data_IF_551935095291
#
_entry.id   IF_551935095291
#
_cell.length_a   1.000
_cell.length_b   1.000
_cell.length_c   1.000
_cell.angle_alpha   90.00
_cell.angle_beta   90.00
_cell.angle_gamma   90.00
#
_symmetry.space_group_name_H-M   'P 1'
#
loop_
_entity.id
_entity.type
_entity.pdbx_description
1 polymer ?
#
# COMPACT_ATOMS: atom_id res chain seq x y z
N UNK A 1 2.95 2.66 -20.61
CA UNK A 1 3.87 3.63 -20.72
C UNK A 1 4.24 4.66 -21.94
N UNK A 2 4.61 4.71 -23.04
CA UNK A 2 5.06 5.33 -23.82
C UNK A 2 4.02 6.98 -23.87
N UNK A 3 2.47 6.22 -23.98
CA UNK A 3 1.71 7.28 -23.88
C UNK A 3 1.96 7.75 -22.31
N UNK A 4 1.75 7.47 -21.20
CA UNK A 4 2.38 8.40 -20.03
C UNK A 4 3.52 9.24 -20.54
N UNK A 5 4.99 8.69 -20.82
CA UNK A 5 5.89 9.40 -21.06
C UNK A 5 5.76 10.61 -22.28
N UNK A 6 5.06 10.07 -23.21
CA UNK A 6 4.87 10.89 -24.38
C UNK A 6 3.76 11.95 -23.75
N UNK A 7 3.21 12.02 -22.26
CA UNK A 7 2.15 13.09 -22.21
C UNK A 7 2.43 13.85 -20.63
N UNK A 8 4.25 13.47 -20.38
CA UNK A 8 4.38 14.69 -19.38
C UNK A 8 3.85 13.52 -18.10
N UNK A 9 3.69 12.34 -17.77
CA UNK A 9 3.33 11.62 -16.76
C UNK A 9 2.41 11.66 -16.10
N UNK A 10 1.24 12.88 -17.18
CA UNK A 10 -0.45 12.65 -17.08
C UNK A 10 -1.17 12.18 -17.22
N UNK A 11 -2.31 11.99 -16.79
CA UNK A 11 -3.73 10.97 -17.31
C UNK A 11 -4.58 12.39 -17.30
N UNK A 12 -4.57 12.47 -19.04
CA UNK A 12 -6.11 13.40 -19.26
C UNK A 12 -6.83 12.64 -19.78
N UNK A 13 -8.17 12.93 -19.55
CA UNK A 13 -9.68 12.52 -19.51
C UNK A 13 -10.10 13.39 -20.68
N UNK A 14 -10.96 12.05 -21.35
CA UNK A 14 -11.27 12.73 -23.03
C UNK A 14 -11.95 14.58 -22.84
N UNK A 15 -12.50 14.86 -21.83
CA UNK A 15 -12.80 16.21 -21.76
C UNK A 15 -11.55 17.29 -21.28
N UNK A 16 -10.36 16.95 -21.41
CA UNK A 16 -9.34 17.89 -21.40
C UNK A 16 -9.05 17.98 -19.70
N UNK A 17 -9.84 17.61 -19.14
CA UNK A 17 -9.40 17.88 -17.34
C UNK A 17 -8.18 16.66 -16.79
N UNK A 18 -7.45 16.94 -16.29
CA UNK A 18 -5.93 15.51 -15.79
C UNK A 18 -6.93 15.07 -14.23
N UNK A 19 -7.06 13.63 -14.47
CA UNK A 19 -7.45 13.04 -13.48
C UNK A 19 -6.08 12.45 -12.42
N UNK A 20 -5.28 12.62 -13.39
CA UNK A 20 -3.79 12.02 -12.41
C UNK A 20 -2.64 12.49 -13.07
N UNK A 21 -1.79 12.31 -11.93
CA UNK A 21 -0.16 12.58 -12.55
C UNK A 21 0.57 11.80 -11.73
N UNK A 22 1.82 11.72 -12.30
CA UNK A 22 2.67 11.12 -11.69
C UNK A 22 4.41 11.43 -11.48
N UNK A 23 3.78 13.08 -12.04
CA UNK A 23 5.17 14.23 -11.80
C UNK A 23 5.57 14.18 -10.33
N UNK A 24 6.80 14.18 -9.99
CA UNK A 24 7.47 14.12 -8.41
C UNK A 24 7.04 12.75 -7.84
N UNK A 25 6.36 11.73 -8.85
CA UNK A 25 6.44 10.18 -7.82
C UNK A 25 7.56 9.50 -8.94
N UNK A 26 8.94 9.90 -8.27
CA UNK A 26 9.80 9.34 -8.93
C UNK A 26 9.25 7.62 -8.45
N UNK A 27 8.98 7.42 -6.96
CA UNK A 27 8.52 6.12 -7.55
C UNK A 27 8.21 5.38 -7.78
N UNK A 28 7.28 6.17 -8.04
CA UNK A 28 5.88 5.18 -9.14
C UNK A 28 6.38 5.20 -10.73
N UNK A 29 6.67 6.47 -11.01
CA UNK A 29 7.67 6.40 -12.53
C UNK A 29 8.64 5.36 -12.74
N UNK A 30 9.43 5.20 -11.82
CA UNK A 30 10.56 3.99 -11.36
C UNK A 30 9.91 2.42 -11.63
N UNK A 31 8.92 2.16 -10.95
CA UNK A 31 8.25 1.19 -10.70
C UNK A 31 7.72 0.98 -11.76
N UNK A 32 6.99 1.53 -12.68
CA UNK A 32 6.29 1.90 -13.80
C UNK A 32 7.48 0.91 -15.29
N UNK A 33 7.84 1.83 -15.67
CA UNK A 33 9.12 1.48 -16.36
C UNK A 33 10.27 0.15 -16.08
N UNK A 34 10.37 0.13 -14.61
CA UNK A 34 10.85 -1.20 -14.20
C UNK A 34 10.10 -2.53 -14.35
N UNK A 35 8.52 -2.75 -14.18
CA UNK A 35 7.63 -3.64 -14.74
C UNK A 35 7.76 -3.30 -16.26
N UNK A 36 8.01 -2.43 -16.60
CA UNK A 36 8.04 -2.39 -18.15
C UNK A 36 9.02 -3.29 -18.57
N UNK A 37 10.22 -2.78 -18.69
CA UNK A 37 11.69 -3.43 -18.72
C UNK A 37 11.23 -5.19 -18.60
N UNK A 38 10.54 -5.31 -17.36
CA UNK A 38 10.34 -6.84 -16.91
C UNK A 38 9.79 -7.59 -18.02
N UNK A 39 8.99 -6.97 -18.33
CA UNK A 39 7.63 -7.37 -19.51
C UNK A 39 7.80 -7.30 -20.85
N UNK A 40 8.91 -6.11 -21.08
CA UNK A 40 9.00 -6.20 -22.42
C UNK A 40 10.81 -5.56 -22.77
N UNK A 41 11.80 -6.34 -21.73
CA UNK A 41 12.97 -5.67 -22.17
C UNK A 41 13.99 -4.73 -23.13
N UNK A 42 13.62 -5.43 -24.51
CA UNK A 42 14.00 -4.52 -25.68
C UNK A 42 13.34 -3.36 -25.61
N UNK A 43 12.22 -3.05 -25.72
CA UNK A 43 11.76 -1.72 -25.29
C UNK A 43 11.55 -0.84 -24.35
N UNK A 44 12.38 -1.44 -22.95
CA UNK A 44 11.87 -0.42 -21.66
C UNK A 44 13.56 0.00 -21.12
N UNK A 45 14.59 -1.53 -21.66
CA UNK A 45 15.61 -1.58 -20.51
C UNK A 45 16.71 0.06 -20.78
N UNK A 46 16.67 0.84 -21.84
CA UNK A 46 17.54 1.88 -21.95
C UNK A 46 16.22 2.81 -21.65
N UNK A 47 15.34 3.13 -21.33
CA UNK A 47 14.30 4.23 -20.75
C UNK A 47 14.81 4.08 -18.89
N UNK A 48 14.24 2.89 -18.89
CA UNK A 48 14.48 2.87 -17.36
C UNK A 48 15.92 2.83 -17.00
N UNK A 49 17.29 2.28 -17.34
CA UNK A 49 18.34 2.71 -16.97
C UNK A 49 18.61 4.28 -16.74
N UNK A 50 17.89 5.06 -18.08
CA UNK A 50 18.54 6.26 -17.93
C UNK A 50 17.67 6.96 -16.89
N UNK A 51 16.23 6.70 -16.67
CA UNK A 51 15.01 7.18 -15.76
C UNK A 51 15.88 6.56 -14.78
N UNK A 52 16.44 5.52 -14.33
CA UNK A 52 16.70 5.24 -12.78
C UNK A 52 17.97 6.58 -12.40
N UNK A 53 19.09 6.68 -13.28
CA UNK A 53 20.24 7.36 -13.15
C UNK A 53 19.35 8.61 -12.37
N UNK A 54 18.72 9.56 -13.03
CA UNK A 54 18.23 10.81 -12.26
C UNK A 54 17.32 10.82 -11.18
N UNK A 55 16.04 9.62 -11.11
CA UNK A 55 15.25 9.35 -10.10
C UNK A 55 15.43 8.75 -9.42
N UNK A 56 16.05 7.63 -9.37
CA UNK A 56 16.28 7.04 -8.05
C UNK A 56 16.54 7.77 -6.77
N UNK A 57 17.87 8.23 -6.71
CA UNK A 57 17.88 9.28 -5.46
C UNK A 57 16.90 9.96 -4.92
N UNK A 58 15.46 10.55 -5.95
CA UNK A 58 14.41 11.34 -5.73
C UNK A 58 13.48 10.62 -5.14
N UNK A 59 13.71 8.87 -5.09
CA UNK A 59 12.38 7.76 -4.76
C UNK A 59 11.81 8.10 -3.75
N UNK A 60 13.06 8.24 -2.62
CA UNK A 60 12.63 8.26 -1.13
C UNK A 60 11.47 9.90 -1.20
N UNK A 61 11.34 10.87 -1.49
CA UNK A 61 11.33 12.10 -1.53
C UNK A 61 9.51 11.67 -1.17
N UNK A 62 9.03 11.45 -2.62
CA UNK A 62 7.37 11.53 -2.19
C UNK A 62 6.87 10.67 -1.20
N UNK A 63 7.44 9.30 -1.02
CA UNK A 63 7.46 8.62 0.23
C UNK A 63 7.22 8.90 1.28
N UNK A 64 8.70 10.07 1.97
CA UNK A 64 8.39 10.53 3.20
C UNK A 64 7.47 11.85 3.62
N UNK A 65 6.86 12.36 2.24
CA UNK A 65 5.97 13.28 2.28
C UNK A 65 4.81 12.32 2.23
N UNK A 66 4.67 11.06 1.71
CA UNK A 66 3.11 10.38 2.21
C UNK A 66 2.93 9.99 3.68
N UNK A 67 4.22 9.21 4.16
CA UNK A 67 3.97 9.03 5.95
C UNK A 67 3.13 10.01 6.58
N UNK A 68 3.35 11.89 6.38
CA UNK A 68 3.18 12.75 7.57
C UNK A 68 1.89 12.59 7.51
N UNK A 69 0.87 12.09 6.83
CA UNK A 69 -0.49 11.81 7.09
C UNK A 69 -1.43 10.32 6.98
N UNK A 70 -2.17 9.88 7.48
CA UNK A 70 -2.71 8.98 7.31
C UNK A 70 -4.02 9.10 6.49
N UNK A 71 -4.41 10.52 5.69
CA UNK A 71 -5.63 10.89 4.75
C UNK A 71 -4.92 10.08 3.18
N UNK A 72 -6.56 9.65 3.21
CA UNK A 72 -6.51 8.88 1.54
C UNK A 72 -5.42 8.02 2.00
N UNK A 73 -5.52 6.59 2.89
CA UNK A 73 -4.88 5.97 3.44
C UNK A 73 -4.44 4.93 2.36
N UNK A 74 -5.73 4.51 1.16
CA UNK A 74 -4.89 3.59 0.15
C UNK A 74 -3.36 4.36 -0.36
N UNK A 75 -3.41 5.91 -0.40
CA UNK A 75 -1.72 5.89 -0.85
C UNK A 75 -0.54 4.78 -0.08
N UNK A 76 -0.84 4.33 0.58
CA UNK A 76 0.14 3.40 1.03
C UNK A 76 0.05 2.24 0.34
N UNK A 77 -0.84 1.51 0.25
CA UNK A 77 -0.98 0.14 -0.93
C UNK A 77 -0.41 0.45 -2.65
N UNK A 78 -0.63 1.78 -2.87
CA UNK A 78 0.09 1.98 -3.46
C UNK A 78 1.69 2.48 -4.11
N UNK A 79 1.88 2.62 -2.78
CA UNK A 79 3.42 2.85 -2.35
C UNK A 79 3.97 1.31 -2.38
N UNK A 80 3.30 0.65 -1.30
CA UNK A 80 3.80 -0.39 -1.08
C UNK A 80 4.18 -1.02 -2.50
N UNK A 81 3.30 -1.90 -3.35
CA UNK A 81 2.92 -2.51 -4.64
C UNK A 81 4.07 -1.90 -5.53
N UNK A 82 4.32 -0.44 -5.24
CA UNK A 82 5.18 0.14 -6.35
C UNK A 82 6.88 0.21 -6.02
N UNK A 83 7.33 -0.03 -4.59
CA UNK A 83 8.24 0.03 -4.02
C UNK A 83 8.61 -2.06 -4.10
N UNK A 84 7.68 -2.61 -3.87
CA UNK A 84 7.81 -4.25 -4.02
C UNK A 84 8.21 -4.54 -5.29
N UNK A 85 7.53 -3.86 -6.62
CA UNK A 85 7.68 -4.13 -7.56
C UNK A 85 9.43 -3.42 -8.36
N UNK A 86 9.51 -2.21 -7.78
CA UNK A 86 10.94 -1.67 -7.93
C UNK A 86 11.64 -2.58 -7.42
N UNK A 87 12.09 -2.86 -6.09
CA UNK A 87 13.00 -3.77 -5.09
C UNK A 87 13.08 -4.98 -5.61
N UNK A 88 12.03 -5.57 -5.76
CA UNK A 88 12.36 -7.18 -6.73
C UNK A 88 12.54 -7.67 -7.78
N UNK A 89 12.59 -6.12 -8.93
CA UNK A 89 12.84 -6.24 -10.20
C UNK A 89 14.23 -5.45 -10.41
N UNK A 90 14.98 -4.93 -9.40
CA UNK A 90 16.20 -3.95 -8.94
C UNK A 90 17.69 -4.91 -9.20
N UNK A 91 18.56 -4.99 -9.75
CA UNK A 91 19.54 -5.40 -9.99
C UNK A 91 20.51 -4.90 -9.63
N UNK A 92 20.55 -3.41 -9.64
CA UNK A 92 21.88 -2.56 -9.45
C UNK A 92 21.88 -2.07 -8.48
N UNK A 93 23.33 -1.22 -7.86
CA UNK A 93 23.07 -0.42 -6.79
C UNK A 93 22.35 0.07 -6.32
N UNK A 94 21.23 0.61 -7.29
CA UNK A 94 20.32 1.63 -6.71
C UNK A 94 19.29 1.08 -6.00
N UNK A 95 19.16 -0.71 -5.88
CA UNK A 95 18.38 -1.40 -4.78
C UNK A 95 18.60 -0.58 -3.55
N UNK A 96 19.73 -0.54 -2.67
CA UNK A 96 19.48 -0.07 -1.65
C UNK A 96 18.71 1.55 -1.50
N UNK A 97 18.71 2.33 -2.07
CA UNK A 97 17.77 3.44 -2.02
C UNK A 97 16.37 3.23 -2.05
N UNK A 98 16.32 1.97 -3.03
CA UNK A 98 14.24 1.90 -3.10
C UNK A 98 14.12 0.98 -1.31
N UNK A 99 15.30 0.11 -0.93
CA UNK A 99 14.74 -0.52 0.08
C UNK A 99 14.77 0.77 0.72
N UNK A 100 15.54 1.89 1.17
CA UNK A 100 15.75 2.99 2.43
C UNK A 100 14.35 3.74 2.05
N UNK A 101 13.59 3.88 1.10
CA UNK A 101 12.67 4.55 0.53
C UNK A 101 11.19 3.50 1.53
N UNK A 102 11.22 2.32 1.59
CA UNK A 102 10.60 1.38 1.74
C UNK A 102 10.40 1.30 3.56
N UNK A 103 11.31 1.17 3.59
CA UNK A 103 11.81 1.40 5.42
C UNK A 103 11.14 2.72 5.91
N UNK A 104 11.32 3.91 5.16
CA UNK A 104 10.31 5.09 5.74
C UNK A 104 8.94 4.50 5.75
N UNK A 105 8.31 3.91 4.50
CA UNK A 105 6.82 4.05 4.31
C UNK A 105 6.61 2.54 5.27
N UNK A 106 7.59 1.70 5.81
CA UNK A 106 7.14 0.66 6.53
C UNK A 106 7.44 0.76 8.02
N UNK A 107 8.31 1.41 8.52
CA UNK A 107 8.19 2.19 10.01
C UNK A 107 6.75 2.81 10.24
N UNK A 108 6.03 3.46 9.39
CA UNK A 108 5.19 4.49 9.91
C UNK A 108 3.94 3.39 9.67
N UNK A 109 3.87 1.94 8.98
CA UNK A 109 2.93 1.01 8.44
C UNK A 109 2.84 -0.31 8.97
N UNK A 110 4.03 -0.43 10.42
CA UNK A 110 4.19 -1.57 11.01
C UNK A 110 3.35 -1.73 12.24
N UNK A 111 2.80 -0.53 12.84
CA UNK A 111 1.68 -1.16 13.89
C UNK A 111 0.54 -0.97 13.17
N UNK A 112 0.32 -0.64 11.97
CA UNK A 112 -1.06 -0.34 11.65
C UNK A 112 -1.76 -1.59 11.66
N UNK A 113 -1.25 -3.07 11.87
CA UNK A 113 -1.92 -4.58 12.05
C UNK A 113 -2.57 -4.51 10.36
N UNK A 114 -1.79 -4.45 9.36
CA UNK A 114 -2.47 -5.18 8.25
C UNK A 114 -1.66 -5.80 7.51
N UNK A 115 -2.40 -7.15 7.08
CA UNK A 115 -1.34 -8.72 6.68
C UNK A 115 -1.09 -8.30 5.53
N UNK A 116 -1.73 -7.26 4.67
CA UNK A 116 -1.28 -7.19 3.37
C UNK A 116 0.11 -6.36 3.24
N UNK A 117 0.65 -5.42 4.08
CA UNK A 117 1.59 -4.87 4.38
C UNK A 117 2.93 -5.84 5.07
N UNK A 118 2.51 -6.40 6.03
CA UNK A 118 3.16 -8.13 6.92
C UNK A 118 3.75 -8.87 5.72
N UNK A 119 2.89 -9.15 4.75
CA UNK A 119 3.38 -9.82 3.84
C UNK A 119 4.19 -9.27 2.31
N UNK A 120 3.93 -8.06 2.06
CA UNK A 120 4.83 -7.15 1.12
C UNK A 120 6.58 -7.40 2.05
N UNK A 121 6.10 -6.84 3.33
CA UNK A 121 7.99 -7.00 4.11
C UNK A 121 7.90 -8.14 4.77
N UNK A 122 7.49 -9.59 4.35
CA UNK A 122 7.70 -10.70 4.14
C UNK A 122 8.85 -11.13 3.29
N UNK A 123 7.61 -10.91 1.69
CA UNK A 123 8.53 -10.79 0.33
C UNK A 123 10.26 -10.34 0.25
N UNK A 124 9.95 -8.71 0.94
CA UNK A 124 11.19 -8.40 0.39
C UNK A 124 12.13 -8.03 1.53
N UNK A 125 11.76 -8.79 2.66
CA UNK A 125 12.96 -8.45 3.93
C UNK A 125 13.18 -10.23 4.60
N UNK A 126 12.19 -11.00 4.06
CA UNK A 126 12.56 -12.46 4.78
C UNK A 126 11.68 -12.56 6.21
N UNK A 127 12.34 -13.61 7.00
CA UNK A 127 11.10 -14.33 7.99
C UNK A 127 11.33 -12.87 9.05
N UNK A 128 10.21 -13.14 9.57
CA UNK A 128 10.03 -11.70 11.15
C UNK A 128 9.14 -12.88 12.45
N UNK A 129 9.52 -13.39 12.93
CA UNK A 129 8.70 -13.84 14.07
C UNK A 129 7.90 -13.30 14.67
N UNK A 130 8.00 -11.76 14.89
CA UNK A 130 6.59 -11.11 15.12
C UNK A 130 6.02 -10.42 14.27
N UNK A 131 6.47 -10.40 13.05
CA UNK A 131 4.90 -9.93 11.77
C UNK A 131 4.69 -11.06 11.50
N UNK A 132 5.35 -12.29 11.50
CA UNK A 132 4.54 -13.54 10.88
C UNK A 132 3.40 -13.90 11.76
N UNK A 133 3.69 -13.58 13.29
CA UNK A 133 2.40 -14.53 14.16
C UNK A 133 1.67 -13.27 14.34
N UNK A 134 2.00 -11.87 14.00
CA UNK A 134 0.91 -10.77 13.70
C UNK A 134 -0.31 -11.42 12.66
N UNK A 135 0.80 -11.83 11.50
CA UNK A 135 -0.02 -11.79 10.14
C UNK A 135 -1.13 -13.12 10.15
N UNK A 136 -0.89 -13.85 10.99
CA UNK A 136 -1.64 -15.16 11.65
C UNK A 136 -2.71 -14.28 12.53
N UNK A 137 -2.27 -14.18 13.16
CA UNK A 137 -3.48 -13.23 14.38
C UNK A 137 -4.82 -12.52 13.25
N UNK A 138 -4.01 -11.70 12.82
CA UNK A 138 -4.59 -11.02 11.92
C UNK A 138 -5.54 -11.35 11.22
N UNK A 139 -5.57 -12.51 10.02
CA UNK A 139 -6.08 -13.28 8.95
C UNK A 139 -7.21 -14.06 10.58
N UNK A 140 -6.58 -14.33 11.33
CA UNK A 140 -7.94 -15.37 11.88
C UNK A 140 -8.86 -14.56 12.59
N UNK A 141 -8.29 -13.14 13.15
CA UNK A 141 -9.42 -11.48 13.73
C UNK A 141 -10.28 -11.48 12.26
N UNK A 142 -9.72 -11.31 11.39
CA UNK A 142 -10.49 -10.99 10.27
C UNK A 142 -11.84 -12.02 9.55
N UNK A 143 -11.46 -13.57 9.96
CA UNK A 143 -12.42 -14.25 9.76
C UNK A 143 -13.79 -14.39 10.75
N UNK A 144 -13.43 -13.92 11.90
CA UNK A 144 -14.19 -13.15 12.96
C UNK A 144 -15.22 -11.93 12.61
N UNK A 145 -14.90 -11.76 11.86
CA UNK A 145 -15.92 -10.09 11.04
C UNK A 145 -17.14 -10.45 10.15
N UNK A 146 -17.97 -9.29 10.96
CA UNK A 146 -19.30 -9.59 10.04
C UNK A 146 -19.17 -9.77 8.35
N UNK A 147 -19.76 -10.36 7.47
CA UNK A 147 -19.04 -9.81 5.92
C UNK A 147 -20.03 -8.86 5.68
N UNK A 148 -21.00 -8.46 6.06
CA UNK A 148 -21.60 -7.26 5.57
C UNK A 148 -21.34 -6.21 6.24
N UNK A 149 -21.24 -4.49 5.31
CA UNK A 149 -21.18 -3.00 5.70
C UNK A 149 -21.85 -2.65 6.35
N UNK A 150 -22.01 -3.10 8.11
CA UNK A 150 -23.27 -2.74 9.02
C UNK A 150 -22.48 -1.18 9.45
N UNK A 151 -23.43 -0.57 9.50
CA UNK A 151 -23.03 0.89 10.00
C UNK A 151 -22.39 0.47 11.48
N UNK A 152 -21.38 1.57 11.91
CA UNK A 152 -20.12 1.36 12.94
C UNK A 152 -20.23 2.51 13.29
N UNK A 153 -20.22 3.02 14.67
CA UNK A 153 -19.80 3.88 15.58
C UNK A 153 -18.66 4.21 17.06
N UNK A 154 -17.91 3.75 16.74
CA UNK A 154 -16.67 3.32 17.46
C UNK A 154 -16.37 4.74 18.30
N UNK A 155 -17.03 6.13 18.28
CA UNK A 155 -16.75 7.52 19.42
C UNK A 155 -17.31 6.62 21.37
N UNK A 156 -16.59 7.55 21.86
CA UNK A 156 -16.48 6.92 23.26
C UNK A 156 -16.08 5.46 23.32
N UNK A 157 -15.93 4.40 22.64
CA UNK A 157 -14.98 3.34 22.72
C UNK A 157 -13.81 3.15 22.82
N UNK A 158 -13.35 4.13 21.47
CA UNK A 158 -11.89 4.49 21.64
C UNK A 158 -11.17 5.64 22.05
N UNK A 159 -10.27 6.40 22.39
CA UNK A 159 -9.97 7.83 22.30
C UNK A 159 -9.84 7.96 21.11
N UNK A 160 -10.49 9.47 20.76
CA UNK A 160 -9.88 10.29 19.79
C UNK A 160 -8.76 10.94 19.71
N UNK A 161 -7.87 11.25 18.92
CA UNK A 161 -7.03 11.86 18.22
C UNK A 161 -6.86 12.95 17.33
N UNK A 162 -6.95 13.92 17.51
CA UNK A 162 -6.76 14.78 16.12
C UNK A 162 -8.48 15.60 15.82
N UNK A 163 -8.88 14.54 14.74
CA UNK A 163 -10.48 14.57 14.81
C UNK A 163 -11.51 13.74 15.27
N UNK A 164 -12.97 13.93 15.92
CA UNK A 164 -13.25 13.67 16.00
C UNK A 164 -13.37 11.86 15.80
N UNK A 165 -13.62 11.52 14.37
CA UNK A 165 -13.66 10.92 14.16
C UNK A 165 -12.64 9.83 14.00
N UNK A 166 -11.60 9.99 14.31
CA UNK A 166 -10.33 9.65 14.39
C UNK A 166 -9.60 9.27 15.69
N UNK A 167 -9.60 7.50 15.73
CA UNK A 167 -8.57 6.96 17.05
C UNK A 167 -6.86 7.41 17.57
N UNK A 168 -6.50 7.23 18.13
CA UNK A 168 -5.46 7.60 18.75
C UNK A 168 -4.34 6.49 18.18
N UNK A 169 -5.05 5.05 17.84
CA UNK A 169 -4.25 4.13 17.88
C UNK A 169 -5.26 2.91 17.04
N UNK A 170 -4.40 2.47 16.03
CA UNK A 170 -5.08 1.33 15.14
C UNK A 170 -6.17 0.68 15.86
N UNK A 171 -7.16 0.49 15.26
CA UNK A 171 -8.36 0.15 16.10
C UNK A 171 -8.38 -1.73 15.66
N UNK A 172 -9.05 -2.50 16.67
CA UNK A 172 -8.54 -4.36 16.40
C UNK A 172 -9.72 -4.55 15.31
N UNK A 173 -8.51 -5.31 14.09
CA UNK A 173 -9.44 -5.92 13.02
C UNK A 173 -11.01 -5.90 12.56
N UNK A 174 -11.22 -6.56 13.98
CA UNK A 174 -12.83 -7.27 14.42
C UNK A 174 -13.62 -6.33 14.38
N UNK A 175 -13.24 -5.17 14.70
CA UNK A 175 -14.08 -4.00 15.36
C UNK A 175 -14.01 -2.76 14.02
N UNK A 176 -12.82 -2.91 13.11
CA UNK A 176 -12.93 -1.88 12.28
C UNK A 176 -13.62 -1.65 11.63
N UNK A 177 -13.97 -0.40 11.00
CA UNK A 177 -15.08 0.18 9.74
C UNK A 177 -14.80 -0.65 8.78
N UNK A 178 -16.14 -1.16 8.52
CA UNK A 178 -16.58 -1.97 7.37
C UNK A 178 -16.89 -1.58 6.05
N UNK A 179 -15.97 -1.49 4.86
CA UNK A 179 -15.88 -1.11 3.35
C UNK A 179 -15.47 -1.93 2.66
N UNK A 180 -15.47 -1.57 1.08
CA UNK A 180 -14.70 -2.25 -0.09
C UNK A 180 -13.26 -2.99 0.34
N UNK A 181 -12.35 -2.40 0.76
CA UNK A 181 -11.41 -2.88 1.20
C UNK A 181 -10.52 -2.53 2.17
N UNK A 182 -10.15 -3.26 3.49
CA UNK A 182 -9.47 -3.18 4.49
C UNK A 182 -8.25 -2.63 4.51
N UNK A 183 -7.46 -2.79 4.27
CA UNK A 183 -5.82 -2.54 3.73
C UNK A 183 -6.14 -0.86 2.95
N UNK A 184 -7.25 -0.32 2.12
CA UNK A 184 -7.75 1.04 1.76
C UNK A 184 -8.03 2.32 2.56
N UNK A 185 -8.52 1.84 3.73
CA UNK A 185 -8.90 2.63 4.91
C UNK A 185 -8.11 2.70 5.87
N UNK A 186 -8.01 3.63 6.57
CA UNK A 186 -7.63 4.42 7.73
C UNK A 186 -7.59 3.20 8.63
N UNK A 187 -7.13 2.62 9.41
CA UNK A 187 -7.07 2.16 10.39
C UNK A 187 -7.82 2.42 11.64
N UNK A 188 -7.72 3.82 11.60
CA UNK A 188 -7.98 4.98 12.84
C UNK A 188 -9.44 5.44 12.68
N UNK A 189 -10.42 4.69 11.62
CA UNK A 189 -11.68 5.34 11.67
C UNK A 189 -12.44 4.91 12.33
N UNK A 190 -12.93 5.77 13.06
CA UNK A 190 -14.20 5.50 14.75
C UNK A 190 -15.56 5.22 14.07
N UNK A 191 -15.89 5.77 12.62
CA UNK A 191 -17.14 6.20 12.43
C UNK A 191 -17.37 5.48 10.45
N UNK A 192 -18.17 4.44 10.76
CA UNK A 192 -18.45 4.02 9.14
C UNK A 192 -19.87 4.11 8.88
N UNK A 193 -20.03 4.56 7.13
CA UNK A 193 -21.84 4.40 7.51
C UNK A 193 -22.37 3.70 6.38
N UNK A 194 -21.89 2.68 6.77
CA UNK A 194 -21.81 1.12 5.73
C UNK A 194 -24.00 1.19 6.31
N UNK A 195 -24.44 0.56 4.74
CA UNK A 195 -25.73 0.45 5.11
C UNK A 195 -26.41 -1.48 5.49
N UNK A 196 -25.13 -2.07 5.50
CA UNK A 196 -25.32 -3.88 5.67
C UNK A 196 -25.67 -4.68 4.39
N UNK A 197 -25.90 -3.68 3.40
CA UNK A 197 -26.10 -4.70 2.39
C UNK A 197 -25.50 -5.13 1.40
N UNK A 198 -23.89 -4.61 1.07
CA UNK A 198 -23.15 -4.47 0.49
C UNK A 198 -22.09 -5.69 1.22
N UNK A 199 -21.73 -6.57 0.61
CA UNK A 199 -20.42 -7.93 1.35
C UNK A 199 -19.31 -7.31 1.00
N UNK A 200 -18.36 -7.65 1.94
CA UNK A 200 -16.75 -7.05 1.80
C UNK A 200 -16.44 -8.05 0.32
N UNK A 201 -15.69 -7.76 -0.50
CA UNK A 201 -14.58 -8.20 -1.66
C UNK A 201 -14.24 -9.25 -1.01
N UNK A 202 -13.63 -9.69 0.05
CA UNK A 202 -12.60 -10.77 0.43
C UNK A 202 -11.14 -10.60 0.23
N UNK A 203 -11.23 -9.78 -0.59
CA UNK A 203 -9.37 -9.45 -1.16
C UNK A 203 -8.35 -9.54 0.20
N UNK A 204 -8.69 -8.58 1.09
CA UNK A 204 -8.03 -8.20 2.44
C UNK A 204 -8.05 -9.42 2.86
N UNK A 205 -8.39 -10.90 2.74
CA UNK A 205 -7.99 -12.40 3.19
C UNK A 205 -7.51 -13.20 2.12
N UNK A 206 -8.07 -12.80 1.58
CA UNK A 206 -7.18 -14.02 0.09
C UNK A 206 -6.34 -13.76 -0.35
N UNK A 207 -6.22 -12.34 -0.52
CA UNK A 207 -4.32 -11.99 -1.10
C UNK A 207 -3.57 -12.29 -0.16
N UNK A 208 -3.61 -11.71 1.27
CA UNK A 208 -2.17 -11.82 1.99
C UNK A 208 -2.46 -13.78 2.74
N UNK A 209 -3.51 -14.23 2.41
CA UNK A 209 -3.52 -15.25 3.09
C UNK A 209 -2.79 -16.70 1.77
N UNK A 210 -3.24 -16.12 0.63
CA UNK A 210 -2.39 -17.19 -0.23
C UNK A 210 -0.95 -16.74 0.19
N UNK A 211 -0.75 -15.41 0.06
CA UNK A 211 0.86 -15.22 0.07
C UNK A 211 1.26 -15.73 1.78
N UNK A 212 0.83 -15.45 2.44
CA UNK A 212 1.33 -16.30 3.91
C UNK A 212 1.37 -17.98 3.76
N UNK A 213 0.68 -18.62 2.88
CA UNK A 213 1.02 -20.50 2.54
C UNK A 213 2.27 -20.25 1.92
N UNK A 214 2.09 -19.58 0.58
CA UNK A 214 3.64 -19.22 -0.11
C UNK A 214 4.45 -19.23 0.75
N UNK A 215 4.51 -18.31 1.74
CA UNK A 215 5.77 -17.89 2.73
C UNK A 215 5.76 -19.16 3.67
N UNK A 216 5.06 -20.01 3.99
CA UNK A 216 4.72 -20.77 4.80
C UNK A 216 4.67 -20.18 6.59
N UNK A 217 3.99 -19.13 6.50
CA UNK A 217 3.40 -18.69 8.03
C UNK A 217 1.92 -19.35 8.27
N UNK A 218 1.19 -19.85 7.27
CA UNK A 218 0.10 -20.64 7.31
C UNK A 218 0.63 -22.38 6.61
#
# INVERSE_FOLDING_TARGET
LDFLRGHNWFVTMPNGAVSTTFVGRADQQLSLLQVGRHVNSRRFSTTYDLHRFFLAPEAIVPISVEVLDDNSYFKFNIDSINLFNLIRLERSSFGGIYREAYSVLRRHTDDHGNAFFNMIDRALNGPSEARDSETRRILDEWLLRPRRDLPTDLRGVYPACGAEDRACKPIPIIQRVRTDFLWQRSPFQLVGQGTGRIETAGIDYILPYWMARYYGIL
#
